data_IF_981979778975
#
_entry.id   IF_981979778975
#
_cell.length_a   1.000
_cell.length_b   1.000
_cell.length_c   1.000
_cell.angle_alpha   90.00
_cell.angle_beta   90.00
_cell.angle_gamma   90.00
#
_symmetry.space_group_name_H-M   'P 1'
#
loop_
_entity.id
_entity.type
_entity.pdbx_description
1 polymer ?
#
# COMPACT_ATOMS: atom_id res chain seq x y z
N UNK A 1 -21.97 -6.64 3.01
CA UNK A 1 -21.02 -5.89 3.00
C UNK A 1 -21.16 -5.43 4.34
N UNK A 2 -20.47 -5.33 5.86
CA UNK A 2 -20.41 -5.02 7.06
C UNK A 2 -19.76 -3.01 6.60
N UNK A 3 -20.14 -2.48 7.75
CA UNK A 3 -19.31 -1.28 7.43
C UNK A 3 -17.63 -0.98 7.51
N UNK A 4 -17.29 -1.59 8.47
CA UNK A 4 -15.93 -1.26 8.79
C UNK A 4 -14.98 -2.28 7.40
N UNK A 5 -16.09 -3.35 6.49
CA UNK A 5 -15.41 -3.59 5.32
C UNK A 5 -15.27 -2.62 4.45
N UNK A 6 -16.63 -2.27 4.03
CA UNK A 6 -16.51 -0.82 3.25
C UNK A 6 -15.97 0.72 3.77
N UNK A 7 -15.47 0.69 4.75
CA UNK A 7 -14.38 1.72 5.38
C UNK A 7 -13.31 1.44 4.96
N UNK A 8 -13.12 0.03 5.32
CA UNK A 8 -11.57 -0.54 4.24
C UNK A 8 -11.08 -0.65 2.79
N UNK A 9 -11.96 -1.05 2.33
CA UNK A 9 -11.93 -0.76 0.53
C UNK A 9 -12.00 0.70 0.68
N UNK A 10 -12.93 1.39 0.90
CA UNK A 10 -12.56 2.93 0.55
C UNK A 10 -11.54 2.98 1.29
N UNK A 11 -10.64 3.38 2.19
CA UNK A 11 -9.37 3.47 2.29
C UNK A 11 -8.58 3.02 1.73
N UNK A 12 -8.03 1.74 1.57
CA UNK A 12 -7.27 0.96 1.10
C UNK A 12 -7.00 1.17 -0.45
N UNK A 13 -8.28 1.73 -1.30
CA UNK A 13 -8.28 2.48 -2.39
C UNK A 13 -7.43 3.98 -2.91
N UNK A 14 -7.31 3.99 -1.65
CA UNK A 14 -6.51 5.33 -2.17
C UNK A 14 -7.50 6.66 -2.80
N UNK A 15 -8.06 6.12 -2.78
CA UNK A 15 -9.30 7.51 -3.63
C UNK A 15 -9.39 7.30 -5.16
N UNK A 16 -8.68 5.99 -5.80
CA UNK A 16 -8.38 5.87 -7.20
C UNK A 16 -9.55 4.66 -7.34
N UNK A 17 -10.52 4.88 -8.44
CA UNK A 17 -11.53 4.03 -8.60
C UNK A 17 -11.31 3.01 -9.31
N UNK A 18 -10.33 2.43 -10.11
CA UNK A 18 -9.95 1.48 -10.19
C UNK A 18 -9.45 0.30 -8.77
N UNK A 19 -8.34 0.62 -8.35
CA UNK A 19 -8.28 0.12 -6.80
C UNK A 19 -9.15 -0.23 -6.06
N UNK A 20 -10.34 0.60 -6.07
CA UNK A 20 -11.67 0.30 -5.54
C UNK A 20 -12.66 -1.10 -5.79
N UNK A 21 -12.27 -0.44 -7.39
CA UNK A 21 -13.15 -1.91 -7.81
C UNK A 21 -12.39 -3.24 -7.70
N UNK A 22 -11.34 -3.29 -7.76
CA UNK A 22 -10.37 -4.17 -8.16
C UNK A 22 -10.37 -4.98 -6.29
N UNK A 23 -10.33 -3.72 -5.32
CA UNK A 23 -10.09 -4.45 -3.93
C UNK A 23 -11.94 -4.65 -3.32
N UNK A 24 -12.54 -4.25 -3.76
CA UNK A 24 -14.00 -5.00 -3.94
C UNK A 24 -14.17 -6.10 -4.23
N UNK A 25 -13.95 -6.63 -5.62
CA UNK A 25 -13.58 -7.74 -6.35
C UNK A 25 -13.41 -8.61 -5.66
N UNK A 26 -11.49 -8.90 -5.42
CA UNK A 26 -11.19 -9.54 -4.88
C UNK A 26 -11.39 -10.08 -3.11
N UNK A 27 -12.14 -8.94 -2.70
CA UNK A 27 -12.44 -9.11 -0.80
C UNK A 27 -13.82 -9.96 -1.09
N UNK A 28 -14.31 -10.13 -2.57
CA UNK A 28 -15.45 -10.53 -2.22
C UNK A 28 -15.32 -12.01 -2.68
N UNK A 29 -14.59 -12.18 -3.63
CA UNK A 29 -13.79 -13.40 -4.08
C UNK A 29 -12.73 -14.37 -2.71
N UNK A 30 -12.42 -13.52 -1.56
CA UNK A 30 -11.92 -14.20 -0.22
C UNK A 30 -12.93 -14.32 0.43
N UNK A 31 -14.19 -13.71 0.50
CA UNK A 31 -15.12 -13.98 1.21
C UNK A 31 -15.73 -15.53 1.01
N UNK A 32 -16.26 -15.42 -0.74
CA UNK A 32 -16.40 -16.40 -1.21
C UNK A 32 -15.65 -18.05 -0.79
N UNK A 33 -14.59 -18.06 -0.96
CA UNK A 33 -13.72 -18.68 -0.72
C UNK A 33 -13.73 -19.36 1.25
N UNK A 34 -14.26 -17.90 1.82
CA UNK A 34 -14.67 -18.29 3.16
C UNK A 34 -15.87 -18.85 3.64
N UNK A 35 -16.46 -19.33 2.84
CA UNK A 35 -17.68 -19.66 3.13
C UNK A 35 -18.51 -18.74 3.69
N UNK A 36 -18.40 -17.09 3.67
CA UNK A 36 -18.90 -16.31 4.46
C UNK A 36 -20.08 -15.71 3.53
N UNK A 37 -21.44 -15.65 4.08
CA UNK A 37 -22.39 -14.87 3.45
C UNK A 37 -22.50 -13.45 3.33
N UNK A 38 -21.93 -12.34 4.61
CA UNK A 38 -21.02 -10.91 4.18
C UNK A 38 -19.77 -10.94 3.94
N UNK A 39 -19.52 -9.94 3.28
CA UNK A 39 -18.28 -9.39 3.04
C UNK A 39 -17.73 -8.35 4.88
N UNK A 40 -16.97 -8.82 5.40
CA UNK A 40 -16.32 -8.81 6.69
C UNK A 40 -14.84 -8.22 6.68
N UNK A 41 -14.53 -7.24 7.28
CA UNK A 41 -13.30 -6.58 7.28
C UNK A 41 -12.26 -7.81 7.40
N UNK A 42 -11.93 -8.95 7.49
CA UNK A 42 -10.70 -9.81 7.30
C UNK A 42 -10.44 -10.41 5.68
N UNK A 43 -11.87 -10.08 5.29
CA UNK A 43 -11.56 -10.44 3.50
C UNK A 43 -10.67 -9.27 2.61
N UNK A 44 -11.20 -8.42 3.22
CA UNK A 44 -10.90 -6.80 3.09
C UNK A 44 -9.03 -6.83 3.36
N UNK A 45 -8.98 -7.33 4.46
CA UNK A 45 -7.33 -7.12 4.98
C UNK A 45 -6.70 -8.65 4.01
N UNK A 46 -7.14 -9.62 3.57
CA UNK A 46 -6.73 -10.53 2.89
C UNK A 46 -6.15 -9.59 1.53
N UNK A 47 -7.00 -9.30 0.78
CA UNK A 47 -7.12 -8.66 -0.58
C UNK A 47 -6.30 -7.41 -0.95
N UNK A 48 -5.82 -6.70 0.20
CA UNK A 48 -5.22 -5.83 0.45
C UNK A 48 -3.58 -6.15 0.58
N UNK A 49 -3.55 -7.25 1.75
CA UNK A 49 -1.79 -7.71 1.52
C UNK A 49 -1.46 -8.23 0.40
N UNK A 50 -2.87 -9.04 -0.44
CA UNK A 50 -2.12 -9.58 -1.99
C UNK A 50 -2.15 -8.68 -2.81
N UNK A 51 -3.08 -7.57 -2.96
CA UNK A 51 -3.02 -6.70 -3.89
C UNK A 51 -1.49 -5.30 -3.32
N UNK A 52 -1.14 -5.02 -2.19
CA UNK A 52 0.19 -4.34 -1.91
C UNK A 52 1.28 -5.07 -1.78
N UNK A 53 1.85 -6.75 -2.24
CA UNK A 53 2.29 -7.13 -2.22
C UNK A 53 2.82 -7.33 -3.93
N UNK A 54 1.62 -7.13 -4.40
CA UNK A 54 1.79 -7.15 -6.08
C UNK A 54 2.37 -5.90 -6.53
N UNK A 55 1.71 -4.55 -6.08
CA UNK A 55 2.36 -3.21 -6.32
C UNK A 55 3.62 -3.32 -5.87
N UNK A 56 4.22 -4.22 -5.02
CA UNK A 56 5.66 -4.13 -4.66
C UNK A 56 6.80 -4.73 -5.29
N UNK A 57 5.76 -5.72 -6.00
CA UNK A 57 6.75 -6.56 -7.21
C UNK A 57 7.47 -5.27 -8.24
N UNK A 58 8.86 -6.04 -8.66
CA UNK A 58 9.57 -4.93 -9.75
C UNK A 58 10.29 -3.82 -8.98
N UNK A 59 9.80 -3.52 -8.00
CA UNK A 59 10.67 -2.05 -7.50
C UNK A 59 12.39 -2.47 -7.35
N UNK A 60 12.81 -1.44 -7.04
CA UNK A 60 14.17 -1.49 -7.49
C UNK A 60 14.54 -1.44 -5.85
N UNK A 61 16.10 -1.36 -5.78
CA UNK A 61 16.50 -1.14 -3.96
C UNK A 61 15.98 0.45 -3.84
N UNK A 62 16.65 1.62 -4.82
CA UNK A 62 16.70 2.64 -4.69
C UNK A 62 15.39 3.10 -4.85
N UNK A 63 14.08 2.78 -5.26
CA UNK A 63 12.57 3.14 -5.65
C UNK A 63 12.41 2.58 -4.00
N UNK A 64 12.71 1.37 -3.38
CA UNK A 64 12.24 1.13 -1.95
C UNK A 64 12.50 1.99 -0.98
N UNK A 65 14.32 2.34 -0.94
CA UNK A 65 14.53 3.03 -0.15
C UNK A 65 13.85 5.03 -0.30
N UNK A 66 12.95 5.15 -1.68
CA UNK A 66 12.78 6.38 -1.79
C UNK A 66 11.01 6.05 -0.76
N UNK A 67 10.33 5.15 -1.04
CA UNK A 67 9.22 5.01 -0.46
C UNK A 67 9.63 4.60 1.12
N UNK A 68 10.31 4.05 1.91
CA UNK A 68 10.84 4.40 2.81
C UNK A 68 11.02 5.68 3.80
N UNK A 69 12.04 6.02 3.10
CA UNK A 69 12.40 7.39 3.13
C UNK A 69 10.87 8.39 3.38
N UNK A 70 10.45 8.54 2.20
CA UNK A 70 8.99 9.25 2.55
C UNK A 70 7.78 8.65 3.44
N UNK A 71 8.35 7.92 3.69
CA UNK A 71 7.47 7.11 4.89
C UNK A 71 7.82 7.66 6.47
N UNK A 72 8.74 8.18 6.46
CA UNK A 72 9.74 8.83 7.51
C UNK A 72 9.79 9.86 7.44
N UNK A 73 9.42 10.39 6.57
CA UNK A 73 8.68 12.26 6.88
C UNK A 73 9.49 12.92 6.25
N UNK A 74 10.49 12.60 5.02
CA UNK A 74 10.89 13.21 4.17
C UNK A 74 10.32 13.59 2.78
N UNK A 75 10.14 14.87 2.60
CA UNK A 75 9.23 15.34 1.42
C UNK A 75 9.57 14.19 0.38
N UNK A 76 8.92 14.06 -0.74
CA UNK A 76 8.57 13.61 -1.65
C UNK A 76 8.37 14.67 -2.70
N UNK A 77 9.10 14.65 -4.17
CA UNK A 77 9.25 15.51 -5.16
C UNK A 77 9.89 14.29 -6.54
N UNK A 78 8.84 14.32 -7.61
CA UNK A 78 8.98 14.11 -8.80
C UNK A 78 9.72 14.24 -9.64
N UNK A 79 10.98 14.10 -9.56
CA UNK A 79 12.51 15.00 -9.98
C UNK A 79 13.40 14.00 -10.70
N UNK A 80 13.16 13.13 -10.36
CA UNK A 80 13.93 11.66 -10.71
C UNK A 80 13.13 10.95 -11.36
N UNK A 81 13.64 10.05 -12.12
CA UNK A 81 13.48 9.00 -13.12
C UNK A 81 12.35 8.02 -12.10
N UNK A 82 13.19 7.80 -10.72
CA UNK A 82 12.99 6.22 -9.94
C UNK A 82 11.49 7.25 -9.23
N UNK A 83 11.54 8.59 -9.40
CA UNK A 83 10.17 9.12 -8.42
C UNK A 83 9.39 9.27 -9.05
N UNK A 84 9.38 9.91 -10.39
CA UNK A 84 8.42 10.24 -11.26
C UNK A 84 8.14 8.17 -11.81
N UNK A 85 9.07 6.91 -11.48
CA UNK A 85 8.37 5.78 -11.76
C UNK A 85 7.53 5.60 -10.60
N UNK A 86 7.52 5.59 -9.28
CA UNK A 86 6.82 5.59 -8.13
C UNK A 86 5.53 6.31 -8.17
N UNK A 87 5.51 7.28 -9.04
CA UNK A 87 4.43 7.88 -9.17
C UNK A 87 3.25 7.52 -10.34
N UNK A 88 3.81 7.35 -11.51
CA UNK A 88 3.11 6.94 -12.90
C UNK A 88 2.52 5.77 -12.57
N UNK A 89 3.37 4.51 -12.10
CA UNK A 89 2.72 3.39 -11.92
C UNK A 89 1.98 3.13 -10.59
N UNK A 90 1.86 4.15 -9.65
CA UNK A 90 0.73 4.18 -8.76
C UNK A 90 1.18 3.68 -7.37
N UNK A 91 2.25 3.80 -6.91
CA UNK A 91 2.71 2.62 -5.39
C UNK A 91 2.79 4.15 -4.63
N UNK A 92 3.18 5.68 -5.86
CA UNK A 92 2.68 6.75 -5.20
C UNK A 92 1.33 7.52 -6.09
N UNK A 93 0.34 8.11 -4.64
CA UNK A 93 -0.24 8.83 -5.51
C UNK A 93 -0.36 10.07 -5.30
N UNK A 94 -0.70 11.21 -6.50
CA UNK A 94 -0.93 12.48 -6.61
C UNK A 94 -2.35 13.02 -6.22
N UNK A 95 -2.83 13.67 -5.02
CA UNK A 95 -3.98 14.31 -4.75
C UNK A 95 -3.94 15.84 -5.46
N UNK A 96 -4.94 16.07 -6.18
CA UNK A 96 -5.17 17.40 -6.79
C UNK A 96 -5.65 18.67 -5.92
N UNK A 97 -6.71 17.89 -5.27
CA UNK A 97 -7.32 19.31 -4.25
C UNK A 97 -7.63 18.34 -3.00
N UNK A 98 -7.39 19.16 -1.89
CA UNK A 98 -7.74 20.79 -2.12
C UNK A 98 -6.02 21.56 -2.39
N UNK A 99 -5.06 20.90 -2.55
CA UNK A 99 -3.65 21.15 -2.89
C UNK A 99 -2.99 20.37 -3.22
N UNK A 100 -2.31 20.45 -4.39
CA UNK A 100 -0.95 19.34 -4.57
C UNK A 100 -0.80 18.86 -3.77
N UNK A 101 -0.41 17.46 -3.07
CA UNK A 101 -0.06 16.30 -2.58
C UNK A 101 0.49 15.02 -2.63
N UNK A 102 1.31 14.44 -2.09
CA UNK A 102 1.60 13.16 -2.39
C UNK A 102 1.30 12.46 -1.44
N UNK A 103 1.02 11.01 -1.36
CA UNK A 103 1.24 9.96 -0.21
C UNK A 103 1.53 8.67 -1.06
N UNK A 104 1.65 7.55 0.00
CA UNK A 104 2.11 6.59 -0.83
C UNK A 104 0.68 5.82 -0.75
N UNK A 105 0.63 5.00 -1.53
CA UNK A 105 -0.81 3.91 -2.21
C UNK A 105 -1.10 3.37 -0.54
N UNK A 106 -2.39 3.16 -0.32
CA UNK A 106 -2.62 3.07 1.39
C UNK A 106 -2.40 1.20 1.34
N UNK A 107 -2.70 0.79 0.21
CA UNK A 107 -2.54 -0.49 0.04
C UNK A 107 -1.15 -1.25 0.39
N UNK A 108 0.18 -0.66 0.36
CA UNK A 108 1.19 -0.80 0.12
C UNK A 108 2.07 -0.22 1.69
N UNK A 109 1.31 0.54 2.70
CA UNK A 109 1.81 0.41 3.58
C UNK A 109 2.27 -0.50 4.22
N UNK A 110 0.65 -1.31 4.99
CA UNK A 110 1.08 -2.29 5.90
C UNK A 110 2.51 -3.26 5.54
N UNK A 111 2.79 -3.58 4.02
CA UNK A 111 4.06 -4.54 3.72
C UNK A 111 5.37 -3.48 3.62
N UNK A 112 5.35 -2.23 3.75
CA UNK A 112 6.77 -1.22 4.06
C UNK A 112 6.63 -1.25 5.58
N UNK A 113 5.54 -1.17 5.90
CA UNK A 113 6.15 -0.78 7.87
C UNK A 113 6.57 -1.76 7.88
N UNK A 114 5.98 -3.67 7.68
CA UNK A 114 7.12 -4.68 8.09
C UNK A 114 8.24 -4.53 7.13
N UNK A 115 8.97 -4.17 6.02
CA UNK A 115 10.06 -4.11 5.34
C UNK A 115 11.05 -3.37 6.81
N UNK A 116 10.31 -2.16 6.95
CA UNK A 116 10.65 -1.16 7.61
C UNK A 116 11.45 -2.01 9.00
N UNK A 117 10.81 -2.66 9.63
CA UNK A 117 10.91 -3.55 10.29
C UNK A 117 12.09 -4.24 10.43
N UNK A 118 11.86 -5.28 9.26
CA UNK A 118 12.66 -6.66 9.15
C UNK A 118 13.88 -5.84 8.82
N UNK A 119 14.08 -4.45 8.67
CA UNK A 119 15.39 -4.00 8.42
C UNK A 119 16.07 -3.68 9.56
N UNK A 120 15.37 -2.53 10.49
CA UNK A 120 15.82 -2.37 12.11
C UNK A 120 16.45 -3.34 12.63
N UNK A 121 15.47 -4.54 13.05
CA UNK A 121 16.07 -5.89 13.34
C UNK A 121 17.50 -6.61 12.67
N UNK A 122 17.69 -6.44 11.62
CA UNK A 122 18.84 -6.63 10.92
C UNK A 122 19.93 -5.80 11.15
N UNK A 123 20.18 -3.95 11.58
CA UNK A 123 21.17 -3.37 12.05
C UNK A 123 21.21 -3.29 13.35
N UNK A 124 20.04 -3.89 14.53
CA UNK A 124 20.31 -4.19 16.08
C UNK A 124 21.17 -5.74 16.26
N UNK A 125 21.35 -6.61 15.64
CA UNK A 125 22.23 -7.40 15.13
C UNK A 125 23.85 -7.52 14.72
N UNK A 126 23.94 -6.40 13.97
CA UNK A 126 25.26 -6.71 13.80
C UNK A 126 26.18 -5.29 14.22
N UNK A 127 25.57 -4.73 15.83
CA UNK A 127 26.23 -3.63 16.61
C UNK A 127 26.26 -4.73 17.61
N UNK A 128 26.06 -6.26 17.90
CA UNK A 128 26.09 -6.83 18.99
C UNK A 128 27.63 -7.40 19.32
N UNK A 129 28.37 -7.74 17.94
CA UNK A 129 29.30 -8.56 18.45
C UNK A 129 30.82 -7.83 17.63
#
# INVERSE_FOLDING_TARGET
MEENAIQSVIHYSGGVLRDLINLTQTSIEEGYLADSDNLQQNHVEASVASFGRAKLLGLSNEELEILVSFISGNPFSPTTDNEIRLLVTGRILEYRHPKRRYAIHPAILPSLQLIQQNQRVQYHFEDEF
#
